data_IF_486908505867
#
_entry.id   IF_486908505867
#
_cell.length_a   1.000
_cell.length_b   1.000
_cell.length_c   1.000
_cell.angle_alpha   90.00
_cell.angle_beta   90.00
_cell.angle_gamma   90.00
#
_symmetry.space_group_name_H-M   'P 1'
#
loop_
_entity.id
_entity.type
_entity.pdbx_description
1 polymer ?
#
# COMPACT_ATOMS: atom_id res chain seq x y z
N UNK A 1 -18.30 -15.55 -14.92
CA UNK A 1 -18.68 -16.69 -13.42
C UNK A 1 -17.65 -16.99 -13.02
N UNK A 2 -17.53 -16.76 -11.81
CA UNK A 2 -16.22 -16.93 -10.64
C UNK A 2 -16.67 -18.23 -9.70
N UNK A 3 -16.23 -19.35 -9.89
CA UNK A 3 -16.85 -20.62 -8.79
C UNK A 3 -18.80 -21.09 -9.16
N UNK A 4 -19.22 -20.43 -10.08
CA UNK A 4 -20.88 -21.05 -10.40
C UNK A 4 -21.52 -20.90 -9.29
N UNK A 5 -21.33 -19.64 -8.78
CA UNK A 5 -22.66 -18.73 -8.26
C UNK A 5 -22.72 -17.50 -8.90
N UNK A 6 -23.89 -16.72 -8.89
CA UNK A 6 -24.74 -15.94 -9.19
C UNK A 6 -23.63 -14.09 -8.51
N UNK A 7 -22.47 -13.60 -9.28
CA UNK A 7 -21.60 -12.84 -8.77
C UNK A 7 -22.71 -11.46 -7.91
N UNK A 8 -22.34 -11.77 -6.62
CA UNK A 8 -22.93 -10.92 -5.83
C UNK A 8 -22.36 -9.39 -5.76
N UNK A 9 -23.40 -8.37 -5.44
CA UNK A 9 -22.48 -6.74 -4.96
C UNK A 9 -21.91 -7.37 -3.75
N UNK A 10 -21.73 -8.12 -2.97
CA UNK A 10 -21.03 -7.96 -1.61
C UNK A 10 -19.60 -8.61 -2.17
N UNK A 11 -19.18 -9.65 -3.17
CA UNK A 11 -18.08 -10.41 -3.23
C UNK A 11 -16.97 -9.58 -4.06
N UNK A 12 -17.94 -8.54 -4.91
CA UNK A 12 -17.00 -7.49 -5.75
C UNK A 12 -16.75 -6.00 -5.67
N UNK A 13 -17.17 -6.03 -4.23
CA UNK A 13 -16.89 -4.81 -3.73
C UNK A 13 -16.69 -3.56 -4.45
N UNK A 14 -16.77 -3.40 -6.04
CA UNK A 14 -16.58 -2.59 -7.12
C UNK A 14 -18.23 -1.12 -5.97
N UNK A 15 -17.01 0.47 -6.62
CA UNK A 15 -17.94 1.08 -5.85
C UNK A 15 -19.10 1.45 -6.75
N UNK A 16 -20.05 1.62 -6.29
CA UNK A 16 -20.89 1.90 -6.88
C UNK A 16 -20.97 2.90 -7.68
N UNK A 17 -21.36 2.82 -9.26
CA UNK A 17 -21.60 3.81 -10.31
C UNK A 17 -22.49 4.24 -10.94
N UNK A 18 -23.15 5.04 -10.70
CA UNK A 18 -24.36 5.94 -11.27
C UNK A 18 -24.28 6.30 -12.67
N UNK A 19 -24.58 5.23 -13.34
CA UNK A 19 -25.26 5.78 -15.05
C UNK A 19 -23.00 5.37 -15.63
N UNK A 20 -22.46 6.24 -15.46
CA UNK A 20 -20.96 6.41 -16.05
C UNK A 20 -19.70 7.04 -14.84
N UNK A 21 -21.05 7.64 -13.85
CA UNK A 21 -20.16 8.70 -13.21
C UNK A 21 -20.01 8.22 -11.49
N UNK A 22 -18.76 8.08 -11.10
CA UNK A 22 -18.69 7.62 -9.56
C UNK A 22 -19.95 9.06 -8.77
N UNK A 23 -20.28 8.16 -7.64
CA UNK A 23 -21.26 9.10 -7.22
C UNK A 23 -20.95 10.68 -6.23
N UNK A 24 -19.57 10.62 -6.56
CA UNK A 24 -19.17 11.83 -6.01
C UNK A 24 -19.27 12.87 -6.93
N UNK A 25 -18.36 12.38 -8.10
CA UNK A 25 -18.90 13.42 -9.26
C UNK A 25 -20.41 13.68 -9.54
N UNK A 26 -21.04 13.10 -9.20
CA UNK A 26 -22.57 14.14 -8.74
C UNK A 26 -22.72 15.00 -8.68
N UNK A 27 -22.24 15.12 -6.86
CA UNK A 27 -21.84 16.44 -6.01
C UNK A 27 -21.53 17.60 -6.51
N UNK A 28 -20.46 17.02 -7.16
CA UNK A 28 -19.64 18.20 -7.91
C UNK A 28 -20.65 19.16 -8.90
N UNK A 29 -21.11 18.22 -9.94
CA UNK A 29 -22.46 18.57 -10.77
C UNK A 29 -23.45 19.19 -10.20
N UNK A 30 -23.96 18.73 -8.94
CA UNK A 30 -24.76 19.32 -8.09
C UNK A 30 -24.44 20.77 -7.82
N UNK A 31 -23.75 21.03 -7.24
CA UNK A 31 -22.87 22.43 -6.72
C UNK A 31 -22.73 23.49 -7.92
N UNK A 32 -22.27 22.50 -9.39
CA UNK A 32 -22.55 23.72 -10.40
C UNK A 32 -24.15 23.76 -10.82
N UNK A 33 -24.59 23.03 -10.61
CA UNK A 33 -26.22 23.42 -11.58
C UNK A 33 -27.02 24.43 -9.98
N UNK A 34 -26.33 23.75 -8.93
CA UNK A 34 -27.19 25.15 -8.11
C UNK A 34 -26.70 26.47 -7.97
N UNK A 35 -25.36 26.75 -8.63
CA UNK A 35 -24.62 27.87 -8.34
C UNK A 35 -23.85 28.07 -10.37
N UNK A 36 -24.79 28.48 -10.56
CA UNK A 36 -24.18 28.85 -12.40
C UNK A 36 -23.56 29.95 -12.86
N UNK A 37 -22.40 29.88 -12.66
CA UNK A 37 -21.46 31.16 -12.78
C UNK A 37 -20.07 30.44 -13.76
N UNK A 38 -19.51 30.79 -14.92
CA UNK A 38 -18.60 30.78 -15.13
C UNK A 38 -17.67 30.16 -15.07
N UNK A 39 -17.40 30.91 -13.76
CA UNK A 39 -16.26 30.48 -13.20
C UNK A 39 -15.88 28.68 -12.44
N UNK A 40 -17.25 28.47 -11.57
CA UNK A 40 -18.13 27.29 -11.27
C UNK A 40 -18.02 25.99 -12.43
N UNK A 41 -18.61 26.59 -13.76
CA UNK A 41 -18.48 25.59 -14.70
C UNK A 41 -16.95 25.62 -14.89
N UNK A 42 -15.99 26.30 -15.05
CA UNK A 42 -14.70 26.17 -15.10
C UNK A 42 -14.53 25.14 -14.05
N UNK A 43 -14.21 25.12 -12.79
CA UNK A 43 -13.73 24.42 -11.68
C UNK A 43 -14.83 23.05 -11.95
N UNK A 44 -16.11 22.92 -12.18
CA UNK A 44 -16.51 21.48 -12.40
C UNK A 44 -16.20 20.68 -13.19
N UNK A 45 -15.66 21.16 -14.49
CA UNK A 45 -15.23 20.52 -15.44
C UNK A 45 -13.51 20.17 -15.04
N UNK A 46 -12.99 20.80 -14.79
CA UNK A 46 -11.39 20.78 -14.36
C UNK A 46 -11.40 19.85 -13.34
N UNK A 47 -12.21 19.46 -12.42
CA UNK A 47 -12.41 18.74 -10.93
C UNK A 47 -12.91 17.26 -11.90
N UNK A 48 -13.69 17.36 -12.69
CA UNK A 48 -14.65 16.10 -13.58
C UNK A 48 -13.16 15.59 -14.22
N UNK A 49 -12.48 15.96 -15.27
CA UNK A 49 -11.35 15.71 -16.35
C UNK A 49 -10.57 15.12 -15.26
N UNK A 50 -9.93 15.56 -14.24
CA UNK A 50 -9.04 15.14 -13.05
C UNK A 50 -9.46 13.56 -12.40
N UNK A 51 -10.52 13.13 -12.20
CA UNK A 51 -11.03 12.43 -11.73
C UNK A 51 -11.49 11.04 -12.58
N UNK A 52 -11.81 12.05 -14.19
CA UNK A 52 -11.96 10.98 -14.87
C UNK A 52 -10.54 10.70 -15.29
N UNK A 53 -9.46 11.22 -15.83
CA UNK A 53 -8.22 10.98 -15.97
C UNK A 53 -7.79 9.71 -14.82
N UNK A 54 -8.24 9.91 -13.36
CA UNK A 54 -7.63 8.54 -12.76
C UNK A 54 -8.55 7.43 -12.54
N UNK A 55 -9.62 7.63 -12.62
CA UNK A 55 -10.58 6.29 -13.18
C UNK A 55 -10.42 5.60 -14.16
N UNK A 56 -9.65 6.30 -15.25
CA UNK A 56 -8.80 5.65 -16.47
C UNK A 56 -7.82 4.36 -15.97
N UNK A 57 -6.96 5.43 -15.15
CA UNK A 57 -5.95 4.67 -14.51
C UNK A 57 -6.57 3.30 -12.90
N UNK A 58 -8.05 3.06 -13.07
CA UNK A 58 -8.44 2.11 -11.95
C UNK A 58 -8.06 2.67 -10.42
N UNK A 59 -7.47 3.90 -10.41
CA UNK A 59 -7.24 4.67 -9.12
C UNK A 59 -9.29 5.28 -8.29
N UNK A 60 -9.15 5.00 -7.73
CA UNK A 60 -10.80 5.20 -7.13
C UNK A 60 -10.62 6.76 -6.75
N UNK A 61 -11.80 7.59 -6.66
CA UNK A 61 -11.76 9.08 -5.89
C UNK A 61 -11.28 9.01 -4.45
N UNK A 62 -11.75 7.99 -3.63
CA UNK A 62 -11.04 7.64 -2.27
C UNK A 62 -9.91 7.17 -2.14
N UNK A 63 -9.03 6.97 -3.47
CA UNK A 63 -7.75 6.69 -2.88
C UNK A 63 -6.78 7.83 -3.04
N UNK A 64 -7.43 8.99 -4.02
CA UNK A 64 -7.10 10.31 -4.11
C UNK A 64 -7.34 11.39 -2.93
N UNK A 65 -8.67 10.92 -2.05
CA UNK A 65 -8.48 11.72 -1.00
C UNK A 65 -7.95 10.89 -0.14
N UNK A 66 -7.87 10.00 0.32
CA UNK A 66 -6.91 9.13 0.96
C UNK A 66 -5.35 9.79 1.21
N UNK A 67 -5.17 9.48 -0.34
CA UNK A 67 -3.93 10.48 -0.47
C UNK A 67 -3.19 11.96 0.07
N UNK A 68 -4.39 12.62 -0.90
CA UNK A 68 -4.84 14.39 -0.65
C UNK A 68 -4.61 14.00 1.03
N UNK A 69 -5.46 13.55 1.45
CA UNK A 69 -5.27 13.82 3.07
C UNK A 69 -4.25 13.30 3.48
N UNK A 70 -3.33 12.04 3.54
CA UNK A 70 -2.21 11.99 4.33
C UNK A 70 -1.17 12.68 3.39
N UNK A 71 -1.12 13.33 2.79
CA UNK A 71 -0.22 14.70 2.06
C UNK A 71 -0.50 15.48 3.06
N UNK A 72 -1.81 15.93 3.34
CA UNK A 72 -1.70 17.68 3.68
C UNK A 72 -1.62 17.42 5.11
N UNK A 73 -2.15 16.05 6.04
CA UNK A 73 -1.90 15.88 7.27
C UNK A 73 -0.43 15.62 7.80
N UNK A 74 0.38 14.92 6.63
CA UNK A 74 1.69 14.69 7.01
C UNK A 74 1.85 13.66 7.74
N UNK A 75 3.30 13.45 8.11
CA UNK A 75 3.99 12.32 9.30
C UNK A 75 3.93 12.20 10.18
N UNK A 76 2.28 12.78 10.99
CA UNK A 76 2.23 12.99 11.96
C UNK A 76 0.76 11.87 11.95
N UNK A 77 1.33 10.38 12.30
CA UNK A 77 0.60 9.35 12.93
C UNK A 77 1.04 9.41 14.34
N UNK A 78 -0.40 10.47 15.10
CA UNK A 78 -0.56 10.13 15.98
C UNK A 78 -1.43 9.08 16.40
N UNK A 79 -0.76 7.55 16.24
CA UNK A 79 -0.98 6.67 16.68
C UNK A 79 -0.96 6.48 17.84
N UNK A 80 -2.15 6.69 18.50
CA UNK A 80 -2.47 6.64 19.83
C UNK A 80 -0.90 6.38 21.22
N UNK A 81 -0.88 7.09 21.52
CA UNK A 81 0.19 7.57 22.87
C UNK A 81 0.67 5.57 23.46
N UNK A 82 1.36 5.77 23.48
CA UNK A 82 2.12 4.45 23.82
C UNK A 82 0.88 3.58 24.61
N UNK A 83 0.51 4.11 25.61
CA UNK A 83 -0.79 3.34 26.23
C UNK A 83 -2.02 3.06 25.46
N UNK A 84 -2.38 3.16 24.54
CA UNK A 84 -3.58 3.09 23.36
C UNK A 84 -3.76 2.07 22.07
N UNK A 85 -1.67 1.66 21.81
CA UNK A 85 -1.88 0.78 20.90
C UNK A 85 -2.48 -0.69 21.05
N UNK A 86 -3.59 -0.53 20.51
CA UNK A 86 -4.24 -2.40 20.20
C UNK A 86 -3.74 -3.14 19.98
N UNK A 87 -3.38 -4.16 20.94
CA UNK A 87 -2.00 -5.50 20.53
C UNK A 87 -2.56 -6.02 19.56
N UNK A 88 -2.08 -6.40 18.99
CA UNK A 88 -2.15 -7.45 17.76
C UNK A 88 -3.31 -8.32 18.01
N UNK A 89 -4.31 -8.37 17.13
CA UNK A 89 -5.43 -9.38 17.34
C UNK A 89 -4.99 -10.44 16.56
N UNK A 90 -4.38 -11.77 17.25
CA UNK A 90 -4.32 -13.06 16.02
C UNK A 90 -5.44 -13.68 15.74
N UNK A 91 -5.99 -13.55 14.15
CA UNK A 91 -6.99 -14.11 13.93
C UNK A 91 -6.37 -15.55 13.65
N UNK A 92 -6.65 -16.35 15.17
CA UNK A 92 -6.17 -17.60 14.87
C UNK A 92 -6.79 -18.32 14.78
N UNK A 93 -7.00 -18.64 13.25
CA UNK A 93 -7.98 -19.79 13.16
C UNK A 93 -6.72 -20.63 11.90
N UNK A 94 -6.21 -20.39 11.30
CA UNK A 94 -5.06 -20.95 10.14
C UNK A 94 -3.71 -21.71 11.14
N UNK A 95 -3.62 -20.94 12.10
CA UNK A 95 -2.05 -21.36 12.94
C UNK A 95 -1.65 -22.34 12.98
N UNK A 96 -2.34 -23.22 13.85
CA UNK A 96 -2.55 -24.17 14.70
C UNK A 96 -1.81 -25.41 13.51
N UNK A 97 -2.52 -25.84 12.68
CA UNK A 97 -2.33 -26.72 11.68
C UNK A 97 -0.89 -26.46 10.99
N UNK A 98 -0.96 -25.28 10.31
CA UNK A 98 0.44 -25.23 9.67
C UNK A 98 1.90 -24.75 10.48
N UNK A 99 1.27 -24.37 11.72
CA UNK A 99 2.69 -24.89 13.02
C UNK A 99 2.87 -26.07 12.91
N UNK A 100 2.05 -26.79 13.50
CA UNK A 100 2.17 -28.79 13.52
C UNK A 100 2.87 -29.28 11.90
N UNK A 101 2.81 -28.91 10.61
CA UNK A 101 2.63 -29.10 9.33
C UNK A 101 4.30 -28.71 8.93
N UNK A 102 4.77 -27.26 9.90
CA UNK A 102 5.84 -26.59 9.56
C UNK A 102 6.99 -27.72 9.82
N UNK A 103 8.32 -28.14 9.03
CA UNK A 103 9.25 -28.77 9.16
C UNK A 103 10.13 -27.99 10.64
N UNK A 104 10.97 -28.29 11.49
CA UNK A 104 11.32 -27.49 12.41
C UNK A 104 12.55 -26.69 11.85
N UNK A 105 12.60 -25.77 12.14
CA UNK A 105 13.40 -24.42 11.26
C UNK A 105 14.99 -25.17 11.30
N UNK A 106 15.62 -25.22 9.96
CA UNK A 106 16.56 -25.63 9.76
C UNK A 106 17.88 -24.99 10.58
N UNK A 107 18.38 -25.44 11.69
CA UNK A 107 18.99 -24.96 12.65
C UNK A 107 20.19 -23.66 11.69
N UNK A 108 20.36 -22.37 12.29
CA UNK A 108 21.11 -21.44 11.76
C UNK A 108 22.22 -21.68 11.34
N UNK A 109 22.41 -21.90 9.85
CA UNK A 109 23.62 -22.32 8.70
C UNK A 109 25.01 -20.78 9.71
N UNK A 110 25.78 -21.91 10.23
CA UNK A 110 26.79 -21.33 10.73
C UNK A 110 27.65 -19.78 9.39
N UNK A 111 27.83 -18.86 10.01
CA UNK A 111 27.70 -17.37 9.05
C UNK A 111 29.39 -17.68 8.63
N UNK A 112 29.41 -18.14 7.77
CA UNK A 112 30.44 -18.40 6.61
C UNK A 112 31.34 -17.59 7.14
N UNK A 113 32.64 -17.93 7.31
CA UNK A 113 33.47 -16.98 7.89
C UNK A 113 34.18 -16.05 6.78
N UNK A 114 33.55 -14.52 7.12
CA UNK A 114 34.03 -13.72 5.82
C UNK A 114 35.32 -13.45 5.85
N UNK A 115 35.96 -13.49 4.70
CA UNK A 115 37.34 -13.63 5.16
C UNK A 115 37.70 -11.78 5.09
N UNK A 116 38.43 -11.40 5.86
CA UNK A 116 38.72 -9.94 6.42
C UNK A 116 39.05 -9.03 5.48
N UNK A 117 38.92 -7.88 5.56
CA UNK A 117 39.01 -6.83 4.31
C UNK A 117 40.55 -7.06 4.21
N UNK A 118 41.70 -7.16 4.91
CA UNK A 118 42.98 -7.34 4.07
C UNK A 118 42.96 -8.35 3.04
N UNK A 119 42.11 -9.48 3.41
CA UNK A 119 42.39 -10.37 2.56
C UNK A 119 41.70 -10.06 0.90
N UNK A 120 40.56 -8.72 1.47
CA UNK A 120 40.05 -8.11 -0.09
C UNK A 120 40.69 -7.42 -0.67
N UNK A 121 41.30 -6.69 -0.11
CA UNK A 121 42.53 -5.88 -0.61
C UNK A 121 43.22 -6.16 -1.12
N UNK A 122 43.92 -7.42 -1.36
CA UNK A 122 45.26 -7.65 -1.81
C UNK A 122 46.43 -7.89 -0.80
N UNK A 123 46.37 -6.92 0.47
CA UNK A 123 47.43 -6.43 0.89
C UNK A 123 48.31 -7.66 2.20
N UNK A 124 47.84 -8.45 1.97
CA UNK A 124 48.79 -9.75 2.76
C UNK A 124 50.28 -9.71 2.04
N UNK A 125 50.73 -8.76 2.10
CA UNK A 125 52.31 -9.21 2.20
C UNK A 125 52.75 -10.69 2.85
N UNK A 126 53.04 -11.40 2.16
CA UNK A 126 54.01 -12.74 2.31
C UNK A 126 55.36 -12.06 2.72
N UNK A 127 55.86 -12.43 3.76
CA UNK A 127 56.86 -11.84 4.73
C UNK A 127 57.47 -13.15 4.79
N UNK A 128 57.74 -13.57 3.39
CA UNK A 128 58.57 -14.59 3.54
C UNK A 128 60.21 -14.70 4.41
N UNK A 129 61.03 -14.55 5.14
CA UNK A 129 61.81 -14.62 5.52
C UNK A 129 62.46 -15.83 5.92
N UNK A 130 63.06 -16.06 4.50
CA UNK A 130 64.15 -17.19 5.02
C UNK A 130 65.46 -16.79 4.76
N UNK A 131 66.21 -17.64 5.33
CA UNK A 131 67.96 -17.37 6.04
C UNK A 131 68.49 -16.71 6.12
N UNK A 132 69.25 -17.15 7.32
CA UNK A 132 70.62 -17.15 8.03
C UNK A 132 70.83 -18.37 9.26
#
# INVERSE_FOLDING_TARGET
MIFGTPLFWRETHKPGKFLMFEGRVVIVLLLMVMHIRPWTIALAFTVMGVLYYFDRKGVPADAILRYLRARLVGSRRTARGVHNERVPVDFHFETREMRRRRPPAAPPSKPAARPGLLARMGLAKTSRKGGA
#
